data_IF_594654802507
#
_entry.id   IF_594654802507
#
_cell.length_a   1.000
_cell.length_b   1.000
_cell.length_c   1.000
_cell.angle_alpha   90.00
_cell.angle_beta   90.00
_cell.angle_gamma   90.00
#
_symmetry.space_group_name_H-M   'P 1'
#
loop_
_entity.id
_entity.type
_entity.pdbx_description
1 polymer ?
#
# COMPACT_ATOMS: atom_id res chain seq x y z
N UNK A 1 12.79 4.53 -11.00
CA UNK A 1 11.86 4.48 -9.69
C UNK A 1 10.36 3.92 -10.26
N UNK A 2 10.45 2.81 -10.34
CA UNK A 2 9.02 2.29 -10.08
C UNK A 2 7.46 2.82 -9.61
N UNK A 3 6.92 3.03 -10.36
CA UNK A 3 5.07 3.55 -9.56
C UNK A 3 4.74 2.30 -9.85
N UNK A 4 3.36 1.99 -8.70
CA UNK A 4 2.76 0.73 -8.67
C UNK A 4 1.37 1.53 -7.65
N UNK A 5 0.09 1.03 -8.15
CA UNK A 5 -0.85 1.73 -7.39
C UNK A 5 -1.55 0.11 -6.78
N UNK A 6 -2.08 0.21 -5.83
CA UNK A 6 -2.91 -0.87 -5.39
C UNK A 6 -4.51 -0.45 -4.50
N UNK A 7 -5.07 -0.96 -5.45
CA UNK A 7 -6.49 -1.01 -5.19
C UNK A 7 -7.21 -1.45 -4.54
N UNK A 8 -7.51 -1.58 -3.10
CA UNK A 8 -8.05 -2.77 -2.20
C UNK A 8 -7.10 -3.11 -1.37
N UNK A 9 -6.78 -2.69 0.25
CA UNK A 9 -5.76 -3.56 1.17
C UNK A 9 -6.49 -4.51 1.68
N UNK A 10 -7.05 -5.49 1.18
CA UNK A 10 -7.78 -6.86 1.78
C UNK A 10 -5.93 -7.92 2.45
N UNK A 11 -6.58 -8.87 2.95
CA UNK A 11 -5.19 -9.86 3.71
C UNK A 11 -4.13 -9.91 2.91
N UNK A 12 -4.41 -10.35 1.46
CA UNK A 12 -2.98 -10.31 0.81
C UNK A 12 -2.45 -8.87 0.16
N UNK A 13 -3.58 -7.96 -0.11
CA UNK A 13 -2.80 -6.58 -0.70
C UNK A 13 -2.60 -5.73 0.42
N UNK A 14 -2.28 -6.11 1.44
CA UNK A 14 -2.03 -5.25 2.56
C UNK A 14 -0.07 -5.20 2.78
N UNK A 15 0.19 -6.64 2.97
CA UNK A 15 1.75 -7.02 3.14
C UNK A 15 1.83 -6.85 1.95
N UNK A 16 1.34 -7.18 0.88
CA UNK A 16 1.94 -6.98 -0.95
C UNK A 16 2.00 -5.68 -1.22
N UNK A 17 1.31 -4.49 -0.83
CA UNK A 17 2.04 -3.45 -0.97
C UNK A 17 3.17 -3.09 -0.38
N UNK A 18 2.99 -3.41 1.19
CA UNK A 18 4.37 -3.07 1.67
C UNK A 18 5.62 -3.37 1.44
N UNK A 19 5.84 -4.51 0.57
CA UNK A 19 6.67 -5.17 0.15
C UNK A 19 7.09 -4.74 -1.51
N UNK A 20 6.21 -3.74 -1.92
CA UNK A 20 6.47 -3.04 -2.92
C UNK A 20 7.57 -2.57 -2.89
N UNK A 21 7.27 -1.23 -1.41
CA UNK A 21 7.99 -0.25 -1.28
C UNK A 21 9.10 -0.68 -0.45
N UNK A 22 9.23 -1.77 -0.25
CA UNK A 22 10.86 -2.36 0.71
C UNK A 22 11.46 -2.44 -0.51
N UNK A 23 10.88 -2.77 -1.86
CA UNK A 23 11.74 -2.83 -2.96
C UNK A 23 12.56 -2.16 -3.82
N UNK A 24 12.18 -0.30 -3.01
CA UNK A 24 12.19 1.02 -3.87
C UNK A 24 10.98 0.85 -4.99
N UNK A 25 9.54 0.52 -4.72
CA UNK A 25 9.20 1.15 -5.62
C UNK A 25 7.93 2.33 -4.95
N UNK A 26 7.60 3.27 -5.78
CA UNK A 26 7.29 4.61 -5.37
C UNK A 26 5.59 3.73 -5.54
N UNK A 27 4.99 3.59 -4.29
CA UNK A 27 3.74 2.59 -3.73
C UNK A 27 2.50 3.94 -4.06
N UNK A 28 1.30 4.51 -4.55
CA UNK A 28 -0.05 4.74 -3.99
C UNK A 28 -0.94 3.59 -3.71
N UNK A 29 -1.56 3.93 -2.21
CA UNK A 29 -2.52 2.55 -2.10
C UNK A 29 -4.23 3.31 -1.70
N UNK A 30 -4.96 3.00 -2.59
CA UNK A 30 -6.44 2.99 -2.12
C UNK A 30 -7.41 2.11 -1.49
N UNK A 31 -8.05 2.20 -0.41
CA UNK A 31 -9.24 1.51 0.14
C UNK A 31 -10.53 2.22 0.04
N UNK A 32 -11.58 1.66 0.17
CA UNK A 32 -13.16 1.64 -0.06
C UNK A 32 -13.32 2.74 1.68
N UNK A 33 -12.10 1.96 2.23
CA UNK A 33 -12.68 2.96 3.61
C UNK A 33 -11.01 3.68 3.96
N UNK A 34 -10.79 4.68 4.28
CA UNK A 34 -9.79 5.67 4.41
C UNK A 34 -8.64 4.99 5.52
N UNK A 35 -9.50 4.81 6.70
CA UNK A 35 -8.98 4.67 7.73
C UNK A 35 -7.85 3.32 7.64
N UNK A 36 -8.24 2.30 7.13
CA UNK A 36 -7.29 1.30 6.18
C UNK A 36 -5.68 1.50 5.31
N UNK A 37 -5.97 2.84 4.00
CA UNK A 37 -5.38 3.15 3.71
C UNK A 37 -4.52 4.24 4.94
N UNK A 38 -5.26 4.94 5.52
CA UNK A 38 -4.10 5.90 6.22
C UNK A 38 -3.18 4.86 7.36
N UNK A 39 -3.82 3.87 7.57
CA UNK A 39 -3.01 2.74 8.92
C UNK A 39 -2.20 2.11 7.90
N UNK A 40 -2.10 2.06 7.06
CA UNK A 40 -1.15 1.01 5.41
C UNK A 40 -0.01 2.36 5.66
N UNK A 41 -0.35 3.63 5.39
CA UNK A 41 0.91 4.16 5.00
C UNK A 41 1.43 4.85 6.11
N UNK A 42 1.10 4.93 7.68
CA UNK A 42 1.46 4.91 8.84
C UNK A 42 2.17 3.86 9.39
N UNK A 43 2.57 2.48 8.37
CA UNK A 43 3.09 1.52 8.82
C UNK A 43 4.39 1.18 7.75
N UNK A 44 3.97 1.61 6.58
CA UNK A 44 4.69 1.56 4.78
C UNK A 44 5.09 2.56 4.40
N UNK A 45 4.71 3.61 4.63
CA UNK A 45 4.40 4.94 3.79
C UNK A 45 5.74 5.89 4.21
#
# INVERSE_FOLDING_TARGET
MNKAAFIGLGVMGYPMAGHLVKKGYDVTVFNRTAARAEKWVAEFG
#
